data_IF_653679119911
#
_entry.id   IF_653679119911
#
_cell.length_a   1.000
_cell.length_b   1.000
_cell.length_c   1.000
_cell.angle_alpha   90.00
_cell.angle_beta   90.00
_cell.angle_gamma   90.00
#
_symmetry.space_group_name_H-M   'P 1'
#
loop_
_entity.id
_entity.type
_entity.pdbx_description
1 polymer ?
#
# COMPACT_ATOMS: atom_id res chain seq x y z
N UNK A 1 45.07 15.38 -33.67
CA UNK A 1 46.34 13.90 -33.20
C UNK A 1 45.01 12.88 -32.32
N UNK A 2 45.23 11.90 -32.85
CA UNK A 2 44.32 11.05 -32.16
C UNK A 2 45.06 10.32 -30.99
N UNK A 3 44.75 10.17 -29.60
CA UNK A 3 45.59 9.09 -28.54
C UNK A 3 45.79 7.87 -28.80
N UNK A 4 46.37 6.86 -29.32
CA UNK A 4 46.23 5.49 -29.46
C UNK A 4 46.35 4.86 -27.81
N UNK A 5 45.19 4.32 -27.78
CA UNK A 5 45.16 3.64 -26.25
C UNK A 5 45.82 2.27 -26.38
N UNK A 6 46.85 2.07 -26.38
CA UNK A 6 47.73 0.50 -26.12
C UNK A 6 46.83 -0.24 -25.43
N UNK A 7 46.59 -1.77 -26.19
CA UNK A 7 45.66 -2.50 -25.11
C UNK A 7 46.55 -3.04 -23.63
N UNK A 8 45.57 -3.03 -22.73
CA UNK A 8 46.36 -3.56 -21.53
C UNK A 8 46.42 -4.88 -21.55
N UNK A 9 47.59 -5.41 -21.24
CA UNK A 9 47.83 -6.88 -21.09
C UNK A 9 46.66 -7.31 -20.01
N UNK A 10 46.23 -8.36 -19.35
CA UNK A 10 45.69 -8.35 -18.13
C UNK A 10 46.21 -9.43 -17.49
N UNK A 11 47.12 -9.97 -16.21
CA UNK A 11 47.45 -11.00 -15.77
C UNK A 11 46.46 -12.00 -15.59
N UNK A 12 46.63 -13.24 -16.20
CA UNK A 12 45.63 -14.35 -15.73
C UNK A 12 46.18 -15.52 -14.73
N UNK A 13 47.02 -15.02 -13.90
CA UNK A 13 47.56 -15.96 -12.75
C UNK A 13 46.12 -16.49 -11.94
N UNK A 14 46.31 -17.49 -11.47
CA UNK A 14 45.11 -17.32 -10.13
C UNK A 14 45.19 -16.51 -8.78
N UNK A 15 43.90 -16.15 -9.16
CA UNK A 15 44.10 -15.13 -7.57
C UNK A 15 44.15 -15.56 -6.16
N UNK A 16 45.13 -15.03 -5.15
CA UNK A 16 45.37 -15.48 -3.75
C UNK A 16 43.96 -15.74 -3.40
N UNK A 17 43.27 -14.94 -3.23
CA UNK A 17 42.20 -14.78 -2.52
C UNK A 17 40.93 -14.72 -3.76
N UNK A 18 39.75 -16.01 -3.76
CA UNK A 18 38.58 -16.26 -4.72
C UNK A 18 37.81 -15.26 -3.94
N UNK A 19 36.96 -14.61 -4.79
CA UNK A 19 35.62 -14.13 -4.98
C UNK A 19 34.69 -14.63 -4.19
N UNK A 20 33.74 -14.90 -3.06
CA UNK A 20 32.91 -15.75 -2.55
C UNK A 20 31.51 -15.34 -2.34
N UNK A 21 30.39 -16.20 -2.49
CA UNK A 21 28.93 -15.36 -2.22
C UNK A 21 28.74 -14.34 -1.34
N UNK A 22 29.07 -14.88 -0.21
CA UNK A 22 29.03 -14.22 0.79
C UNK A 22 29.59 -12.19 1.12
N UNK A 23 31.33 -12.69 0.22
CA UNK A 23 31.94 -11.33 0.45
C UNK A 23 30.41 -10.26 -0.65
N UNK A 24 30.76 -10.85 -1.78
CA UNK A 24 29.24 -10.23 -2.35
C UNK A 24 28.04 -9.51 -2.34
N UNK A 25 27.50 -10.81 -1.17
CA UNK A 25 26.58 -10.02 -0.37
C UNK A 25 26.66 -8.75 0.24
N UNK A 26 27.70 -9.32 1.44
CA UNK A 26 27.74 -8.35 2.04
C UNK A 26 28.31 -6.74 1.72
N UNK A 27 29.51 -6.85 0.11
CA UNK A 27 29.64 -5.48 -0.58
C UNK A 27 28.19 -4.93 -0.91
N UNK A 28 27.37 -6.26 -1.05
CA UNK A 28 26.21 -5.50 -1.79
C UNK A 28 25.16 -4.73 -0.99
N UNK A 29 25.40 -5.43 0.67
CA UNK A 29 24.76 -4.74 1.74
C UNK A 29 24.81 -3.46 1.77
N UNK A 30 26.46 -3.07 1.67
CA UNK A 30 27.10 -1.96 2.08
C UNK A 30 27.01 -0.72 1.37
N UNK A 31 27.28 -1.40 -0.22
CA UNK A 31 26.66 -0.32 -1.19
C UNK A 31 25.29 -0.06 -1.33
N UNK A 32 24.37 -0.72 -0.65
CA UNK A 32 22.68 -0.38 -1.20
C UNK A 32 22.41 0.57 -0.81
N UNK A 33 21.96 1.64 -1.45
CA UNK A 33 22.05 3.04 -1.50
C UNK A 33 20.54 2.79 -0.04
N UNK A 34 20.57 3.87 0.62
CA UNK A 34 19.44 4.58 1.26
C UNK A 34 18.64 4.52 1.01
N UNK A 35 17.38 3.23 1.08
CA UNK A 35 15.81 3.89 0.31
C UNK A 35 14.99 4.89 0.13
N UNK A 36 15.17 5.37 -1.14
CA UNK A 36 15.05 7.05 -1.27
C UNK A 36 13.49 6.98 -0.34
N UNK A 37 13.84 8.00 0.34
CA UNK A 37 12.72 8.70 1.21
C UNK A 37 11.80 9.65 0.23
N UNK A 38 10.65 10.12 -0.14
CA UNK A 38 10.38 11.57 -0.14
C UNK A 38 10.28 12.23 0.48
N UNK A 39 10.50 13.43 0.74
CA UNK A 39 10.20 14.82 1.34
C UNK A 39 9.09 15.09 2.05
N UNK A 40 9.30 14.58 3.14
CA UNK A 40 7.77 15.46 3.66
C UNK A 40 7.18 16.28 3.28
N UNK A 41 5.85 16.33 2.40
CA UNK A 41 5.02 17.79 2.35
C UNK A 41 4.09 17.68 3.27
N UNK A 42 4.25 19.13 3.31
CA UNK A 42 3.39 20.00 4.28
C UNK A 42 2.23 20.52 3.65
N UNK A 43 1.13 19.75 3.79
CA UNK A 43 -0.54 20.37 3.14
C UNK A 43 -0.80 21.83 3.67
N UNK A 44 -0.58 22.92 2.90
CA UNK A 44 -0.66 24.36 3.47
C UNK A 44 -2.06 24.71 3.31
N UNK A 45 -2.87 24.31 2.33
CA UNK A 45 -4.17 24.97 1.91
C UNK A 45 -5.21 24.17 1.41
N UNK A 46 -6.32 24.21 1.46
CA UNK A 46 -7.62 23.76 0.67
C UNK A 46 -7.57 22.75 -0.61
N UNK A 47 -7.02 23.83 -1.29
CA UNK A 47 -6.71 22.50 -2.96
C UNK A 47 -5.81 22.00 -3.02
N UNK A 48 -4.58 21.77 -2.24
CA UNK A 48 -3.41 20.86 -1.92
C UNK A 48 -3.90 19.88 -1.40
N UNK A 49 -4.87 20.30 -0.24
CA UNK A 49 -5.27 19.25 0.15
C UNK A 49 -6.43 17.98 -0.60
N UNK A 50 -6.92 18.67 -1.53
CA UNK A 50 -8.14 18.58 -2.74
C UNK A 50 -7.33 17.21 -3.67
N UNK A 51 -5.84 17.52 -4.14
CA UNK A 51 -5.09 17.16 -5.21
C UNK A 51 -4.36 16.50 -4.71
N UNK A 52 -3.81 16.24 -2.92
CA UNK A 52 -3.83 14.81 -2.26
C UNK A 52 -4.29 14.17 -2.37
N UNK A 53 -5.42 14.44 -1.42
CA UNK A 53 -7.14 13.21 -1.82
C UNK A 53 -7.15 12.53 -2.82
N UNK A 54 -7.21 12.88 -4.31
CA UNK A 54 -7.51 13.18 -5.56
C UNK A 54 -6.43 11.88 -5.73
N UNK A 55 -5.09 12.17 -5.71
CA UNK A 55 -3.90 11.35 -6.20
C UNK A 55 -3.97 10.03 -5.15
N UNK A 56 -4.00 10.41 -3.92
CA UNK A 56 -4.11 8.76 -3.06
C UNK A 56 -5.06 8.20 -3.68
N UNK A 57 -6.68 8.74 -4.06
CA UNK A 57 -7.69 8.05 -4.07
C UNK A 57 -7.45 7.25 -5.78
N UNK A 58 -6.44 8.04 -6.81
CA UNK A 58 -6.35 7.29 -8.03
C UNK A 58 -5.53 5.61 -7.51
N UNK A 59 -4.54 6.26 -6.81
CA UNK A 59 -3.05 5.32 -6.63
C UNK A 59 -3.87 3.87 -6.01
N UNK A 60 -5.07 4.00 -5.20
CA UNK A 60 -5.80 3.16 -4.00
C UNK A 60 -6.69 2.13 -5.28
N UNK A 61 -7.90 3.16 -6.47
CA UNK A 61 -8.41 2.54 -7.29
C UNK A 61 -7.49 2.09 -8.24
N UNK A 62 -6.18 2.74 -8.70
CA UNK A 62 -5.26 1.78 -9.43
C UNK A 62 -5.00 0.15 -8.71
N UNK A 63 -4.29 0.29 -7.23
CA UNK A 63 -4.38 -1.08 -6.41
C UNK A 63 -5.20 -1.83 -6.58
N UNK A 64 -6.68 -1.52 -6.63
CA UNK A 64 -7.79 -2.59 -6.18
C UNK A 64 -8.20 -3.14 -8.08
N UNK A 65 -7.78 -2.44 -8.82
CA UNK A 65 -7.54 -2.67 -10.65
C UNK A 65 -6.93 -3.56 -10.69
N UNK A 66 -5.58 -3.49 -9.73
CA UNK A 66 -4.84 -4.57 -10.21
C UNK A 66 -4.80 -5.62 -9.29
N UNK A 67 -5.38 -5.76 -8.03
CA UNK A 67 -5.61 -6.79 -7.45
C UNK A 67 -6.95 -6.75 -6.37
N UNK A 68 -7.72 -6.83 -7.32
CA UNK A 68 -8.99 -6.78 -7.13
C UNK A 68 -9.56 -7.62 -5.68
N UNK A 69 -8.88 -9.00 -5.62
CA UNK A 69 -9.57 -10.14 -4.65
C UNK A 69 -8.41 -9.92 -2.92
N UNK A 70 -7.37 -8.87 -3.60
CA UNK A 70 -6.86 -8.39 -1.82
C UNK A 70 -7.48 -7.86 -1.05
N UNK A 71 -8.26 -8.13 -0.13
CA UNK A 71 -9.01 -7.61 0.60
C UNK A 71 -8.40 -6.40 1.65
N UNK A 72 -7.20 -6.97 2.12
CA UNK A 72 -6.17 -5.60 2.72
C UNK A 72 -5.85 -4.38 1.76
N UNK A 73 -6.10 -4.00 0.48
CA UNK A 73 -6.18 -2.98 -0.07
C UNK A 73 -7.48 -2.09 0.32
N UNK A 74 -8.34 -2.88 -0.17
CA UNK A 74 -10.09 -2.53 0.31
C UNK A 74 -9.81 -2.14 1.79
N UNK A 75 -9.17 -2.99 2.64
CA UNK A 75 -9.17 -1.95 4.39
C UNK A 75 -8.44 -1.08 4.34
N UNK A 76 -7.36 -1.04 3.95
CA UNK A 76 -6.27 0.34 3.88
C UNK A 76 -7.11 1.56 2.94
N UNK A 77 -7.69 1.47 1.83
CA UNK A 77 -8.78 2.52 0.90
C UNK A 77 -9.79 3.11 2.15
N UNK A 78 -10.50 2.24 2.57
CA UNK A 78 -11.51 2.39 3.32
C UNK A 78 -11.28 3.22 4.67
N UNK A 79 -10.23 2.48 5.43
CA UNK A 79 -10.00 3.14 7.11
C UNK A 79 -9.13 4.58 6.73
N UNK A 80 -8.34 5.34 5.28
CA UNK A 80 -7.80 5.63 4.63
C UNK A 80 -9.17 6.80 4.47
N UNK A 81 -9.96 6.71 4.28
CA UNK A 81 -11.47 7.62 3.88
C UNK A 81 -12.04 7.68 4.50
N UNK A 82 -12.11 6.87 6.21
CA UNK A 82 -12.44 7.39 7.33
C UNK A 82 -11.40 8.28 7.95
N UNK A 83 -9.94 8.14 7.59
CA UNK A 83 -9.28 8.89 8.32
C UNK A 83 -9.62 10.79 7.86
N UNK A 84 -9.96 11.07 6.29
CA UNK A 84 -10.39 11.75 5.87
C UNK A 84 -11.35 12.45 6.31
N UNK A 85 -12.24 11.73 7.35
CA UNK A 85 -13.62 12.64 7.76
C UNK A 85 -14.70 11.69 6.35
N UNK A 86 -14.21 11.30 5.19
CA UNK A 86 -15.37 10.76 4.68
C UNK A 86 -16.00 9.83 4.27
N UNK A 87 -16.64 9.76 5.46
CA UNK A 87 -17.34 8.59 5.53
C UNK A 87 -18.44 8.11 4.66
N UNK A 88 -18.86 8.77 4.27
CA UNK A 88 -19.99 8.22 2.80
C UNK A 88 -19.03 7.76 1.51
N UNK A 89 -17.85 8.02 1.51
CA UNK A 89 -17.21 7.65 0.28
C UNK A 89 -16.60 6.42 0.70
N UNK A 90 -15.95 6.50 2.16
CA UNK A 90 -15.73 4.87 3.19
C UNK A 90 -17.03 4.06 2.93
N UNK A 91 -17.81 4.20 2.98
CA UNK A 91 -18.94 3.41 3.02
C UNK A 91 -19.19 2.52 1.79
N UNK A 92 -19.20 3.35 0.51
CA UNK A 92 -19.72 2.83 -0.49
C UNK A 92 -17.59 2.19 -1.15
N UNK A 93 -16.88 2.36 -0.45
CA UNK A 93 -15.62 1.40 -0.76
C UNK A 93 -15.88 -0.24 -0.12
N UNK A 94 -16.20 -0.03 1.37
CA UNK A 94 -16.88 -0.74 1.81
C UNK A 94 -17.92 -1.48 1.39
N UNK A 95 -18.52 -1.32 1.01
CA UNK A 95 -19.67 -2.14 0.20
C UNK A 95 -19.23 -2.70 -1.12
N UNK A 96 -18.91 -1.66 -1.78
CA UNK A 96 -17.85 -2.97 -2.82
C UNK A 96 -16.40 -3.77 -2.82
N UNK A 97 -16.48 -3.74 -1.32
CA UNK A 97 -15.54 -4.45 -1.46
C UNK A 97 -16.10 -5.92 -0.73
N UNK A 98 -17.40 -5.23 -0.20
CA UNK A 98 -18.78 -6.50 0.23
C UNK A 98 -18.87 -7.33 -0.86
N UNK A 99 -19.35 -6.74 -1.60
CA UNK A 99 -19.52 -7.16 -3.32
C UNK A 99 -18.13 -8.19 -3.85
N UNK A 100 -17.04 -8.16 -3.52
CA UNK A 100 -16.00 -8.99 -3.70
C UNK A 100 -16.05 -10.28 -2.81
N UNK A 101 -16.20 -9.92 -1.31
CA UNK A 101 -15.89 -11.06 -0.13
C UNK A 101 -16.32 -10.78 0.75
N UNK A 102 -18.22 -11.33 0.55
CA UNK A 102 -19.13 -10.60 1.54
C UNK A 102 -18.71 -11.96 2.62
N UNK A 103 -18.02 -12.48 2.63
CA UNK A 103 -17.57 -14.13 3.91
C UNK A 103 -16.46 -13.30 4.65
N UNK A 104 -15.93 -12.24 4.01
CA UNK A 104 -14.87 -12.08 5.07
C UNK A 104 -15.14 -11.31 5.95
N UNK A 105 -14.66 -11.92 7.72
CA UNK A 105 -15.43 -11.53 8.99
C UNK A 105 -14.53 -10.45 9.26
N UNK A 106 -13.32 -9.77 8.57
CA UNK A 106 -12.87 -8.89 9.14
C UNK A 106 -13.10 -7.46 8.54
N UNK A 107 -13.84 -7.23 7.22
CA UNK A 107 -14.17 -6.50 6.39
C UNK A 107 -15.40 -6.00 6.81
N UNK A 108 -16.64 -7.12 8.08
CA UNK A 108 -17.70 -6.54 8.27
C UNK A 108 -17.34 -5.79 9.97
N UNK A 109 -15.69 -6.29 10.63
CA UNK A 109 -15.86 -5.63 11.27
C UNK A 109 -14.87 -4.31 11.82
N UNK A 110 -14.25 -4.30 10.56
CA UNK A 110 -13.52 -2.51 10.33
C UNK A 110 -14.54 -1.77 9.91
N UNK A 111 -16.12 -2.33 9.33
CA UNK A 111 -16.83 -1.13 8.51
C UNK A 111 -17.69 -0.57 9.80
N UNK A 112 -17.66 -1.89 10.77
CA UNK A 112 -18.93 -1.82 11.66
C UNK A 112 -18.43 -0.70 12.93
N UNK A 113 -16.86 -0.54 13.03
CA UNK A 113 -15.71 -0.38 13.79
C UNK A 113 -15.73 1.11 13.37
N UNK A 114 -15.38 1.51 11.96
CA UNK A 114 -16.05 2.67 11.40
C UNK A 114 -16.75 3.80 11.32
N UNK A 115 -18.54 2.68 11.42
CA UNK A 115 -19.74 3.31 11.79
C UNK A 115 -19.38 4.02 13.12
N UNK A 116 -19.34 2.47 14.27
CA UNK A 116 -19.33 2.98 15.64
C UNK A 116 -18.13 4.52 15.87
N UNK A 117 -16.85 4.75 15.16
CA UNK A 117 -16.27 5.90 15.24
C UNK A 117 -16.80 7.27 15.06
N UNK A 118 -17.56 6.61 13.98
CA UNK A 118 -18.65 7.98 13.46
C UNK A 118 -19.84 8.51 13.96
N UNK A 119 -20.02 7.75 15.29
CA UNK A 119 -20.95 7.79 16.24
C UNK A 119 -22.50 7.38 15.54
N UNK A 120 -22.45 7.01 14.24
CA UNK A 120 -23.81 6.41 13.53
C UNK A 120 -23.84 4.62 14.03
N UNK A 121 -24.77 4.79 15.31
CA UNK A 121 -24.53 3.43 15.82
C UNK A 121 -25.71 2.71 15.28
N UNK A 122 -27.07 3.04 14.73
CA UNK A 122 -28.34 2.83 13.98
C UNK A 122 -27.68 2.11 12.48
N UNK A 123 -27.01 2.52 11.57
CA UNK A 123 -25.92 1.91 10.63
C UNK A 123 -25.56 0.73 11.08
N UNK A 124 -24.07 0.77 12.59
CA UNK A 124 -23.76 -0.07 12.60
C UNK A 124 -24.19 -1.38 12.76
N UNK A 125 -25.57 -1.19 13.92
CA UNK A 125 -26.72 -2.15 14.21
C UNK A 125 -27.30 -3.22 13.11
N UNK A 126 -27.65 -2.31 11.89
CA UNK A 126 -27.98 -2.92 10.54
C UNK A 126 -27.12 -3.45 9.84
N UNK A 127 -26.04 -2.96 10.08
CA UNK A 127 -24.49 -3.93 9.55
C UNK A 127 -24.08 -5.14 10.80
N UNK A 128 -24.21 -5.27 11.49
CA UNK A 128 -24.22 -6.54 12.20
C UNK A 128 -24.99 -7.04 11.88
N UNK A 129 -26.25 -6.76 11.96
CA UNK A 129 -27.85 -7.97 11.64
C UNK A 129 -27.43 -8.55 9.95
N UNK A 130 -27.02 -7.67 9.39
CA UNK A 130 -26.65 -8.24 7.53
C UNK A 130 -25.34 -9.23 8.20
N UNK A 131 -24.37 -9.14 8.73
CA UNK A 131 -23.31 -9.71 9.31
C UNK A 131 -23.64 -11.43 9.54
N UNK A 132 -24.58 -11.10 10.56
CA UNK A 132 -25.58 -12.45 10.65
C UNK A 132 -25.83 -13.23 9.99
N UNK A 133 -26.86 -12.62 9.02
CA UNK A 133 -27.32 -13.11 7.65
C UNK A 133 -26.49 -14.35 6.81
N UNK A 134 -24.92 -13.20 6.45
CA UNK A 134 -24.33 -13.52 5.86
C UNK A 134 -23.25 -14.87 6.84
N UNK A 135 -23.26 -14.85 7.63
CA UNK A 135 -22.46 -15.77 8.46
C UNK A 135 -22.95 -16.66 9.26
N UNK A 136 -24.63 -17.78 8.95
CA UNK A 136 -24.84 -18.31 9.68
C UNK A 136 -24.28 -19.75 9.95
N UNK A 137 -24.02 -20.18 11.21
CA UNK A 137 -23.73 -20.90 12.40
C UNK A 137 -23.20 -22.36 11.23
#
# INVERSE_FOLDING_TARGET
>A
MQDGRVPRIKNRAPAAVQVTAEQLLRDAQERQESQFRSPGQRIQDFEELHEYRGRKREEFEKRIRQTRGNIKEWLQYGNWEASQNEFLRARSVFERALDVDPRNVKLWLSYTDMELKSRNVQHARNLFDRAVTFSPV
#
